data_IF_300462169202
#
_entry.id   IF_300462169202
#
_cell.length_a   1.000
_cell.length_b   1.000
_cell.length_c   1.000
_cell.angle_alpha   90.00
_cell.angle_beta   90.00
_cell.angle_gamma   90.00
#
_symmetry.space_group_name_H-M   'P 1'
#
loop_
_entity.id
_entity.type
_entity.pdbx_description
1 polymer ?
#
# COMPACT_ATOMS: atom_id res chain seq x y z
N UNK A 1 -15.51 -0.55 -12.53
CA UNK A 1 -14.45 -0.69 -13.06
C UNK A 1 -13.55 0.39 -11.84
N UNK A 2 -13.40 -0.46 -10.84
CA UNK A 2 -12.73 0.19 -9.70
C UNK A 2 -11.10 0.68 -9.75
N UNK A 3 -10.32 1.37 -9.22
CA UNK A 3 -9.30 1.46 -9.05
C UNK A 3 -8.85 2.35 -8.21
N UNK A 4 -8.45 1.60 -7.18
CA UNK A 4 -7.24 2.01 -5.94
C UNK A 4 -6.31 2.19 -6.16
N UNK A 5 -5.81 3.63 -5.51
CA UNK A 5 -3.99 3.97 -5.76
C UNK A 5 -3.65 4.39 -4.08
N UNK A 6 -2.68 3.50 -3.97
CA UNK A 6 -2.10 3.24 -2.57
C UNK A 6 -0.79 3.96 -2.66
N UNK A 7 -0.74 4.94 -2.36
CA UNK A 7 0.82 5.39 -1.52
C UNK A 7 1.38 5.17 -0.30
N UNK A 8 2.43 4.34 -0.78
CA UNK A 8 3.12 3.87 0.61
C UNK A 8 4.95 4.41 0.65
N UNK A 9 5.34 4.31 1.59
CA UNK A 9 6.58 4.56 1.73
C UNK A 9 7.71 3.72 0.88
N UNK A 10 8.49 4.07 0.24
CA UNK A 10 9.60 3.28 -0.78
C UNK A 10 10.47 2.11 0.73
N UNK A 11 9.94 1.13 0.32
CA UNK A 11 10.75 0.33 1.01
C UNK A 11 10.11 -0.35 2.44
N UNK A 12 9.54 0.54 2.79
CA UNK A 12 8.24 -0.08 4.12
C UNK A 12 7.60 -1.48 3.98
N UNK A 13 6.90 -1.85 2.59
CA UNK A 13 6.63 -3.18 2.85
C UNK A 13 7.41 -3.62 1.62
N UNK A 14 7.24 -5.06 1.92
CA UNK A 14 8.12 -5.77 0.93
C UNK A 14 7.15 -6.42 -0.47
N UNK A 15 8.06 -7.42 -1.59
CA UNK A 15 7.01 -7.13 -2.54
C UNK A 15 5.94 -8.56 -2.35
N UNK A 16 6.43 -8.80 -1.29
CA UNK A 16 5.03 -10.56 -0.50
C UNK A 16 4.22 -9.40 0.31
N UNK A 17 4.62 -8.75 0.90
CA UNK A 17 3.36 -7.81 1.64
C UNK A 17 2.60 -6.96 0.45
N UNK A 18 3.12 -6.71 -0.65
CA UNK A 18 2.25 -5.92 -1.60
C UNK A 18 1.12 -6.74 -2.31
N UNK A 19 1.53 -7.77 -2.31
CA UNK A 19 0.80 -9.10 -3.16
C UNK A 19 -0.12 -9.05 -2.07
N UNK A 20 0.58 -9.48 -0.65
CA UNK A 20 -0.95 -9.96 -0.02
C UNK A 20 -1.70 -8.89 0.57
N UNK A 21 -1.42 -6.97 0.18
CA UNK A 21 -2.25 -6.04 0.21
C UNK A 21 -3.17 -6.30 -0.82
N UNK A 22 -2.60 -6.16 -2.36
CA UNK A 22 -3.09 -6.22 -3.24
C UNK A 22 -4.36 -7.39 -2.98
N UNK A 23 -4.25 -8.54 -2.93
CA UNK A 23 -5.18 -9.62 -2.52
C UNK A 23 -5.89 -9.26 -1.38
N UNK A 24 -5.98 -8.73 -0.21
CA UNK A 24 -6.86 -8.29 0.42
C UNK A 24 -8.14 -7.07 0.21
N UNK A 25 -7.21 -6.17 -1.01
CA UNK A 25 -8.00 -5.19 -1.41
C UNK A 25 -9.45 -5.68 -2.52
N UNK A 26 -8.46 -6.72 -3.46
CA UNK A 26 -9.55 -6.90 -4.20
C UNK A 26 -10.42 -7.84 -3.90
N UNK A 27 -10.37 -8.87 -3.01
CA UNK A 27 -11.21 -9.60 -2.25
C UNK A 27 -12.22 -9.01 -1.64
N UNK A 28 -11.72 -7.79 -1.00
CA UNK A 28 -12.81 -6.81 -0.49
C UNK A 28 -14.00 -6.30 -1.75
N UNK A 29 -13.34 -6.09 -2.40
CA UNK A 29 -14.52 -5.37 -3.39
C UNK A 29 -15.03 -6.55 -4.05
N UNK A 30 -14.91 -8.04 -4.18
CA UNK A 30 -15.51 -9.19 -4.73
C UNK A 30 -16.57 -9.01 -3.62
N UNK A 31 -16.26 -9.39 -2.23
CA UNK A 31 -17.07 -9.19 -1.19
C UNK A 31 -18.42 -8.43 -1.15
N UNK A 32 -18.18 -7.25 -2.15
CA UNK A 32 -19.32 -6.29 -1.93
C UNK A 32 -19.99 -6.16 -3.33
N UNK A 33 -19.28 -6.38 -4.19
CA UNK A 33 -19.42 -6.86 -5.73
C UNK A 33 -20.36 -8.15 -6.33
N UNK A 34 -19.46 -9.20 -6.05
CA UNK A 34 -19.27 -10.45 -7.05
C UNK A 34 -17.99 -10.59 -7.30
N UNK A 35 -17.95 -12.31 -8.01
CA UNK A 35 -16.59 -12.41 -8.15
C UNK A 35 -16.54 -11.63 -9.47
N UNK A 36 -17.36 -11.49 -10.09
CA UNK A 36 -17.35 -10.77 -11.41
C UNK A 36 -16.53 -9.55 -11.70
N UNK A 37 -16.00 -8.62 -10.49
CA UNK A 37 -15.26 -7.50 -10.28
C UNK A 37 -13.76 -7.76 -10.37
N UNK A 38 -13.39 -9.02 -9.69
CA UNK A 38 -11.93 -9.69 -9.74
C UNK A 38 -11.16 -8.74 -10.69
N UNK A 39 -11.78 -9.20 -12.19
CA UNK A 39 -10.84 -9.26 -13.15
C UNK A 39 -10.47 -7.75 -13.57
N UNK A 40 -11.17 -7.08 -13.27
CA UNK A 40 -11.44 -5.43 -14.07
C UNK A 40 -11.10 -4.38 -12.20
N UNK A 41 -10.73 -4.94 -11.32
CA UNK A 41 -10.34 -4.40 -10.10
C UNK A 41 -8.93 -3.68 -10.14
N UNK A 42 -8.20 -2.86 -10.88
CA UNK A 42 -7.38 -2.28 -10.60
C UNK A 42 -6.58 -1.54 -9.17
N UNK A 43 -5.33 -1.82 -8.58
CA UNK A 43 -4.63 -1.96 -7.44
C UNK A 43 -3.57 -1.28 -8.20
N UNK A 44 -3.06 -0.02 -7.58
CA UNK A 44 -1.98 0.16 -8.11
C UNK A 44 -1.35 0.88 -6.94
N UNK A 45 0.39 0.53 -6.67
CA UNK A 45 0.77 0.81 -5.88
C UNK A 45 2.16 2.24 -6.12
N UNK A 46 1.85 3.28 -5.33
CA UNK A 46 2.75 4.44 -5.91
C UNK A 46 3.76 4.93 -4.52
N UNK A 47 5.04 3.98 -4.66
CA UNK A 47 6.07 4.32 -3.39
C UNK A 47 6.74 5.03 -4.21
N UNK A 48 6.69 6.44 -3.09
CA UNK A 48 7.07 7.61 -2.54
C UNK A 48 8.46 7.40 -1.40
N UNK A 49 9.23 7.87 -3.03
CA UNK A 49 10.88 7.55 -2.40
C UNK A 49 11.09 8.10 -0.54
N UNK A 50 12.10 7.59 0.23
CA UNK A 50 12.50 7.76 1.55
C UNK A 50 13.17 9.62 1.50
N UNK A 51 12.32 9.82 2.60
CA UNK A 51 12.86 11.17 2.15
C UNK A 51 11.89 12.20 1.41
N UNK A 52 11.08 12.19 0.65
CA UNK A 52 9.99 13.05 0.20
C UNK A 52 8.77 12.93 0.93
N UNK A 53 8.50 12.16 1.53
CA UNK A 53 7.07 12.44 2.46
C UNK A 53 7.37 13.25 3.84
N UNK A 54 6.58 14.02 4.23
CA UNK A 54 6.93 14.70 4.77
C UNK A 54 5.52 15.12 5.62
N UNK A 55 5.87 15.17 7.20
CA UNK A 55 4.21 15.76 7.74
C UNK A 55 4.37 16.91 8.71
N UNK A 56 4.43 17.94 7.68
CA UNK A 56 4.36 19.39 8.50
C UNK A 56 6.02 19.46 8.51
N UNK A 57 6.74 19.84 9.42
CA UNK A 57 8.33 19.98 9.11
C UNK A 57 8.96 19.00 9.54
N UNK A 58 8.01 17.59 9.47
CA UNK A 58 8.94 16.31 10.11
C UNK A 58 9.31 15.87 8.36
N UNK A 59 10.45 15.40 8.19
CA UNK A 59 10.95 14.15 7.14
C UNK A 59 10.48 12.56 7.14
N UNK A 60 9.71 11.66 6.93
CA UNK A 60 9.68 10.62 6.89
C UNK A 60 10.66 9.74 6.00
N UNK A 61 11.33 8.83 6.70
CA UNK A 61 12.07 8.25 5.94
C UNK A 61 11.92 6.33 6.38
N UNK A 62 12.60 5.49 5.43
CA UNK A 62 12.05 4.63 5.42
C UNK A 62 12.98 3.71 7.05
N UNK A 63 14.10 4.13 6.86
CA UNK A 63 14.24 3.74 7.95
C UNK A 63 14.51 3.97 9.56
N UNK A 64 13.18 5.00 9.47
CA UNK A 64 12.85 5.57 10.72
C UNK A 64 11.98 4.57 10.91
N UNK A 65 11.22 4.68 9.84
CA UNK A 65 9.43 3.84 10.11
C UNK A 65 9.75 2.29 10.09
N UNK A 66 10.87 1.91 9.56
CA UNK A 66 10.47 0.65 9.68
C UNK A 66 11.52 -0.07 11.22
N UNK A 67 12.36 0.85 11.81
CA UNK A 67 12.64 0.94 12.86
C UNK A 67 11.51 0.89 13.96
N UNK A 68 10.58 1.51 13.77
CA UNK A 68 9.29 2.39 14.60
C UNK A 68 8.40 1.10 14.98
N UNK A 69 8.39 0.22 13.30
CA UNK A 69 6.89 -1.10 13.44
C UNK A 69 8.10 -2.19 14.16
N UNK A 70 9.23 -2.53 14.32
CA UNK A 70 10.36 -3.87 14.65
C UNK A 70 9.53 -3.34 16.52
N UNK A 71 9.61 -2.10 16.61
CA UNK A 71 9.20 -1.98 18.32
C UNK A 71 7.67 -2.31 18.56
N UNK A 72 6.61 -1.70 17.73
CA UNK A 72 5.62 -1.83 17.90
C UNK A 72 4.89 -3.22 17.50
#
# INVERSE_FOLDING_TARGET
MPFINAKLLEGVFSDTEKAHLRKAITDAMVEIKGESIRSSTWVVFDEVKSGNWWLGDQQLNTAEIVEAEKKG
#
